data_IF_336051213459
#
_entry.id   IF_336051213459
#
_cell.length_a   1.000
_cell.length_b   1.000
_cell.length_c   1.000
_cell.angle_alpha   90.00
_cell.angle_beta   90.00
_cell.angle_gamma   90.00
#
_symmetry.space_group_name_H-M   'P 1'
#
loop_
_entity.id
_entity.type
_entity.pdbx_description
1 polymer ?
#
# COMPACT_ATOMS: atom_id res chain seq x y z
N UNK A 1 -101.29 8.39 26.71
CA UNK A 1 -100.22 7.83 27.74
C UNK A 1 -99.08 7.25 27.67
N UNK A 2 -97.79 8.06 28.24
CA UNK A 2 -96.56 7.55 27.67
C UNK A 2 -96.31 5.58 28.09
N UNK A 3 -95.32 5.12 26.91
CA UNK A 3 -94.20 4.66 28.10
C UNK A 3 -93.06 4.03 26.83
N UNK A 4 -92.31 4.45 27.28
CA UNK A 4 -90.56 4.51 26.92
C UNK A 4 -90.30 3.28 26.77
N UNK A 5 -89.53 3.40 25.23
CA UNK A 5 -88.45 1.86 25.05
C UNK A 5 -87.76 2.43 24.07
N UNK A 6 -86.29 3.24 24.27
CA UNK A 6 -85.30 3.94 23.54
C UNK A 6 -84.49 2.96 23.40
N UNK A 7 -84.16 2.42 22.36
CA UNK A 7 -83.55 1.29 22.04
C UNK A 7 -81.82 2.04 21.41
N UNK A 8 -80.70 1.70 22.33
CA UNK A 8 -79.37 2.25 22.31
C UNK A 8 -78.64 1.82 21.24
N UNK A 9 -78.43 2.27 20.59
CA UNK A 9 -77.80 2.62 19.28
C UNK A 9 -76.29 2.79 19.55
N UNK A 10 -75.51 1.80 19.73
CA UNK A 10 -74.16 1.89 20.01
C UNK A 10 -73.43 2.44 18.82
N UNK A 11 -72.80 3.77 18.58
CA UNK A 11 -71.75 3.76 17.64
C UNK A 11 -70.22 3.75 18.39
N UNK A 12 -70.17 2.29 16.52
CA UNK A 12 -68.40 1.86 17.08
C UNK A 12 -67.50 3.30 16.42
N UNK A 13 -66.30 4.19 17.29
CA UNK A 13 -65.95 4.96 16.40
C UNK A 13 -64.33 3.87 16.28
N UNK A 14 -64.72 3.95 14.44
CA UNK A 14 -63.16 3.39 13.93
C UNK A 14 -62.33 3.94 14.55
N UNK A 15 -61.31 3.95 15.52
CA UNK A 15 -60.05 4.48 15.43
C UNK A 15 -59.25 4.00 14.35
N UNK A 16 -58.52 4.78 13.37
CA UNK A 16 -57.37 4.46 12.77
C UNK A 16 -56.49 4.18 13.57
N UNK A 17 -55.76 2.78 13.71
CA UNK A 17 -54.24 2.92 14.16
C UNK A 17 -53.43 2.93 12.98
N UNK A 18 -52.90 3.93 12.74
CA UNK A 18 -51.91 4.11 12.16
C UNK A 18 -50.56 3.55 12.99
N UNK A 19 -50.15 2.49 12.24
CA UNK A 19 -48.89 1.61 12.96
C UNK A 19 -47.72 2.33 12.04
N UNK A 20 -47.50 3.83 13.19
CA UNK A 20 -45.88 3.78 12.98
C UNK A 20 -45.01 2.56 13.87
N UNK A 21 -44.49 2.20 12.11
CA UNK A 21 -43.07 0.91 12.15
C UNK A 21 -41.91 2.04 12.61
N UNK A 22 -41.83 2.32 13.86
CA UNK A 22 -40.66 2.71 14.42
C UNK A 22 -39.79 1.39 13.94
N UNK A 23 -39.12 1.49 12.91
CA UNK A 23 -37.70 0.84 12.53
C UNK A 23 -36.48 1.45 13.50
N UNK A 24 -36.35 1.01 14.78
CA UNK A 24 -34.94 0.74 15.35
C UNK A 24 -34.49 0.71 14.31
N UNK A 25 -32.91 1.11 13.87
CA UNK A 25 -31.82 0.80 12.78
C UNK A 25 -31.11 0.03 13.86
N UNK A 26 -31.15 -0.85 14.10
CA UNK A 26 -30.32 -1.50 14.63
C UNK A 26 -28.79 -1.81 13.62
N UNK A 27 -27.56 -1.76 13.37
CA UNK A 27 -26.67 -1.61 12.43
C UNK A 27 -26.76 -3.35 11.95
N UNK A 28 -27.55 -3.96 10.75
CA UNK A 28 -26.79 -5.31 10.68
C UNK A 28 -25.88 -5.20 10.00
N UNK A 29 -24.74 -5.85 10.36
CA UNK A 29 -23.12 -6.17 9.72
C UNK A 29 -23.62 -7.13 7.95
N UNK A 30 -23.65 -5.79 7.53
CA UNK A 30 -23.69 -6.34 6.14
C UNK A 30 -22.49 -7.51 5.65
N UNK A 31 -23.36 -8.36 5.37
CA UNK A 31 -22.06 -9.35 4.65
C UNK A 31 -21.72 -9.05 3.68
N UNK A 32 -20.74 -9.00 3.63
CA UNK A 32 -19.61 -8.81 2.27
C UNK A 32 -20.46 -8.19 0.69
N UNK A 33 -20.08 -6.95 0.91
CA UNK A 33 -19.71 -6.36 -0.24
C UNK A 33 -18.85 -6.85 -1.73
N UNK A 34 -19.30 -6.38 -3.13
CA UNK A 34 -17.66 -6.82 -3.24
C UNK A 34 -16.80 -6.12 -2.95
N UNK A 35 -15.95 -6.61 -3.11
CA UNK A 35 -14.43 -6.37 -2.46
C UNK A 35 -13.67 -5.98 -3.82
N UNK A 36 -14.10 -4.61 -3.32
CA UNK A 36 -13.30 -3.58 -4.15
C UNK A 36 -12.32 -2.11 -3.84
N UNK A 37 -11.75 -2.25 -3.86
CA UNK A 37 -11.17 -0.76 -3.71
C UNK A 37 -12.06 0.44 -4.08
N UNK A 38 -12.66 1.47 -3.97
CA UNK A 38 -13.16 2.54 -3.99
C UNK A 38 -12.12 3.71 -4.80
N UNK A 39 -12.39 4.16 -5.93
CA UNK A 39 -11.31 5.10 -6.45
C UNK A 39 -11.38 6.01 -5.85
N UNK A 40 -10.46 6.60 -5.11
CA UNK A 40 -9.86 7.40 -3.97
C UNK A 40 -10.30 9.11 -4.65
N UNK A 41 -11.04 9.87 -3.43
CA UNK A 41 -11.43 11.26 -3.49
C UNK A 41 -10.52 12.24 -4.67
N UNK A 42 -11.17 12.84 -6.13
CA UNK A 42 -10.63 13.43 -6.76
C UNK A 42 -9.59 12.79 -7.74
N UNK A 43 -9.17 11.16 -7.88
CA UNK A 43 -9.14 10.64 -8.78
C UNK A 43 -10.05 9.88 -9.67
N UNK A 44 -9.22 9.96 -11.41
CA UNK A 44 -10.83 9.34 -12.26
C UNK A 44 -10.52 8.27 -12.88
N UNK A 45 -9.27 8.31 -12.95
CA UNK A 45 -8.75 6.52 -14.09
C UNK A 45 -8.03 5.59 -13.00
N UNK A 46 -8.18 4.10 -13.05
CA UNK A 46 -7.38 2.82 -12.81
C UNK A 46 -6.35 3.37 -13.65
N UNK A 47 -4.78 2.66 -13.18
CA UNK A 47 -3.77 2.73 -13.47
C UNK A 47 -3.66 1.26 -13.44
N UNK A 48 -3.45 0.48 -12.36
CA UNK A 48 -3.47 -0.58 -11.85
C UNK A 48 -4.19 -1.16 -10.64
N UNK A 49 -4.82 -2.29 -11.01
CA UNK A 49 -5.37 -3.40 -9.86
C UNK A 49 -5.49 -4.64 -9.80
N UNK A 50 -5.24 -5.11 -8.87
CA UNK A 50 -5.11 -6.69 -8.15
C UNK A 50 -5.80 -7.16 -6.99
N UNK A 51 -7.22 -7.13 -6.82
CA UNK A 51 -7.76 -7.66 -5.78
C UNK A 51 -7.33 -9.30 -5.51
N UNK A 52 -6.91 -9.74 -6.69
CA UNK A 52 -6.42 -11.14 -6.30
C UNK A 52 -7.69 -12.32 -6.41
N UNK A 53 -8.71 -12.12 -6.88
CA UNK A 53 -9.61 -12.89 -6.91
C UNK A 53 -9.64 -13.05 -8.83
N UNK A 54 -9.28 -13.07 -9.16
CA UNK A 54 -8.93 -13.42 -10.82
C UNK A 54 -8.12 -15.53 -10.61
N UNK A 55 -7.39 -15.59 -9.13
CA UNK A 55 -6.78 -16.41 -9.15
C UNK A 55 -7.51 -16.91 -8.31
N UNK A 56 -7.79 -18.80 -8.45
CA UNK A 56 -7.59 -20.20 -7.58
C UNK A 56 -6.71 -19.99 -6.12
N UNK A 57 -7.52 -20.25 -4.87
CA UNK A 57 -6.63 -20.23 -3.67
C UNK A 57 -5.77 -21.41 -4.08
N UNK A 58 -4.69 -21.45 -3.44
CA UNK A 58 -3.26 -21.77 -3.57
C UNK A 58 -2.48 -21.90 -4.58
N UNK A 59 -2.92 -20.67 -5.55
CA UNK A 59 -1.99 -20.54 -6.83
C UNK A 59 -1.27 -19.19 -6.79
N UNK A 60 -0.29 -19.05 -7.40
CA UNK A 60 0.10 -18.12 -7.57
C UNK A 60 -0.59 -16.76 -7.99
N UNK A 61 -0.18 -15.21 -7.81
CA UNK A 61 -0.52 -14.39 -8.39
C UNK A 61 -0.47 -13.85 -9.47
N UNK A 62 -1.16 -13.05 -10.30
CA UNK A 62 -1.12 -13.38 -11.84
C UNK A 62 -0.04 -12.99 -12.68
N UNK A 63 0.44 -13.73 -13.30
CA UNK A 63 1.83 -13.47 -14.20
C UNK A 63 1.94 -12.40 -15.05
N UNK A 64 0.45 -12.38 -15.34
CA UNK A 64 -0.16 -10.72 -16.35
C UNK A 64 0.43 -9.63 -15.68
N UNK A 65 0.65 -9.82 -14.07
CA UNK A 65 0.35 -8.27 -13.07
C UNK A 65 1.92 -8.47 -12.75
N UNK A 66 2.26 -9.56 -11.94
CA UNK A 66 3.70 -9.93 -11.63
C UNK A 66 4.28 -10.68 -12.03
N UNK A 67 5.84 -10.23 -11.62
CA UNK A 67 6.93 -11.14 -11.77
C UNK A 67 7.33 -11.77 -10.21
N UNK A 68 7.94 -12.93 -10.51
CA UNK A 68 8.47 -13.37 -8.64
C UNK A 68 10.02 -13.30 -8.97
N UNK A 69 10.59 -12.56 -8.17
CA UNK A 69 11.52 -12.28 -7.44
C UNK A 69 12.39 -13.26 -7.04
N UNK A 70 13.43 -14.06 -7.85
CA UNK A 70 13.80 -15.51 -7.28
C UNK A 70 15.11 -15.63 -6.87
N UNK A 71 15.79 -16.19 -5.53
CA UNK A 71 16.44 -16.41 -5.11
C UNK A 71 17.27 -15.76 -4.13
N UNK A 72 18.78 -14.95 -3.97
CA UNK A 72 19.18 -14.22 -2.95
C UNK A 72 19.50 -13.27 -3.38
N UNK A 73 19.34 -12.81 -5.25
CA UNK A 73 19.84 -11.60 -5.56
C UNK A 73 19.07 -11.55 -7.20
N UNK A 74 19.07 -10.42 -8.06
CA UNK A 74 18.40 -10.52 -9.56
C UNK A 74 19.62 -11.22 -9.73
N UNK A 75 19.53 -11.56 -11.11
CA UNK A 75 20.43 -12.25 -12.24
C UNK A 75 21.63 -11.35 -12.47
N UNK A 76 22.37 -11.11 -12.11
CA UNK A 76 23.49 -10.10 -12.31
C UNK A 76 23.28 -8.90 -11.20
N UNK A 77 22.60 -8.73 -9.99
CA UNK A 77 22.48 -7.87 -9.03
C UNK A 77 23.20 -8.32 -8.44
N UNK A 78 23.29 -7.16 -7.11
CA UNK A 78 23.91 -7.13 -6.02
C UNK A 78 23.14 -8.51 -5.09
N UNK A 79 24.41 -9.12 -4.62
CA UNK A 79 24.04 -10.27 -3.57
C UNK A 79 23.25 -10.19 -2.56
N UNK A 80 22.02 -10.76 -1.52
CA UNK A 80 21.58 -10.78 -0.85
C UNK A 80 21.13 -9.86 -0.65
N UNK A 81 20.39 -9.13 -2.09
CA UNK A 81 19.91 -8.52 -2.18
C UNK A 81 19.94 -6.53 -2.38
N UNK A 82 21.15 -6.59 -1.76
CA UNK A 82 22.17 -5.53 -1.59
C UNK A 82 21.53 -5.22 -0.13
N UNK A 83 21.17 -5.54 0.80
CA UNK A 83 20.27 -5.33 1.65
C UNK A 83 20.93 -6.15 3.08
N UNK A 84 21.49 -7.69 2.45
CA UNK A 84 22.79 -8.63 3.54
C UNK A 84 21.53 -9.25 4.11
N UNK A 85 20.11 -9.38 3.85
CA UNK A 85 18.69 -10.54 3.99
C UNK A 85 19.49 -11.73 3.72
N UNK A 86 18.75 -12.62 4.57
CA UNK A 86 19.38 -14.04 4.28
C UNK A 86 18.31 -14.82 3.75
N UNK A 87 17.28 -14.31 3.72
CA UNK A 87 16.22 -15.76 2.75
C UNK A 87 16.63 -15.90 1.83
N UNK A 88 16.27 -17.16 0.92
CA UNK A 88 16.55 -17.29 -0.37
C UNK A 88 14.72 -17.01 -1.07
N UNK A 89 14.39 -15.99 -1.77
CA UNK A 89 12.95 -15.54 -2.27
C UNK A 89 12.77 -17.00 -3.56
N UNK A 90 11.65 -17.49 -3.17
CA UNK A 90 10.76 -18.64 -3.96
C UNK A 90 9.28 -18.10 -4.32
N UNK A 91 9.26 -19.28 -5.28
CA UNK A 91 7.90 -19.25 -5.67
C UNK A 91 6.79 -20.54 -5.38
N UNK A 92 7.45 -21.09 -4.20
CA UNK A 92 6.77 -22.32 -3.58
C UNK A 92 5.69 -21.37 -2.59
N UNK A 93 4.60 -22.34 -2.86
CA UNK A 93 2.94 -22.01 -2.47
C UNK A 93 2.88 -21.87 -0.67
N UNK A 94 3.78 -22.45 0.01
CA UNK A 94 4.12 -22.24 1.20
C UNK A 94 4.62 -20.77 1.80
N UNK A 95 5.83 -20.24 0.43
CA UNK A 95 5.94 -18.91 0.97
C UNK A 95 4.87 -17.71 0.35
N UNK A 96 4.29 -17.76 -0.51
CA UNK A 96 3.66 -17.07 -1.52
C UNK A 96 2.32 -17.79 -2.30
N UNK A 97 0.94 -17.45 -1.57
CA UNK A 97 -0.26 -18.17 -2.42
C UNK A 97 -1.56 -16.85 -2.02
N UNK A 98 -2.43 -17.29 -3.56
CA UNK A 98 -4.08 -17.16 -3.13
C UNK A 98 -4.29 -17.40 -2.01
N UNK A 99 -4.69 -16.99 -0.98
CA UNK A 99 -5.77 -17.17 0.25
C UNK A 99 -7.36 -17.70 0.04
N UNK A 100 -7.72 -18.80 0.82
CA UNK A 100 -8.97 -19.20 0.23
C UNK A 100 -10.24 -17.70 0.53
N UNK A 101 -9.67 -16.59 0.96
CA UNK A 101 -10.57 -15.19 0.45
C UNK A 101 -9.79 -14.39 -0.66
N UNK A 102 -9.10 -14.56 -1.23
CA UNK A 102 -8.84 -14.00 -2.01
C UNK A 102 -8.05 -12.91 -1.68
N UNK A 103 -6.97 -13.19 -0.79
CA UNK A 103 -5.91 -11.77 -0.97
C UNK A 103 -4.77 -12.83 -1.05
N UNK A 104 -3.85 -12.01 -1.54
CA UNK A 104 -2.36 -12.80 -1.65
C UNK A 104 -1.40 -12.76 -0.22
N UNK A 105 -0.92 -13.28 -0.37
CA UNK A 105 -0.05 -13.65 1.21
C UNK A 105 1.37 -14.24 1.12
N UNK A 106 2.14 -13.72 1.26
CA UNK A 106 3.53 -13.72 1.38
C UNK A 106 4.16 -14.18 2.86
N UNK A 107 4.64 -15.28 3.28
CA UNK A 107 5.20 -16.19 4.49
C UNK A 107 6.14 -16.64 4.83
N UNK A 108 7.48 -15.45 5.16
CA UNK A 108 8.69 -15.95 5.66
C UNK A 108 8.24 -17.54 6.71
N UNK A 109 9.53 -18.65 6.06
CA UNK A 109 9.33 -19.84 6.59
C UNK A 109 10.92 -20.17 6.85
N UNK A 110 10.67 -20.12 8.47
CA UNK A 110 12.51 -20.35 8.76
C UNK A 110 12.22 -22.05 8.65
N UNK A 111 13.70 -23.12 8.25
CA UNK A 111 13.52 -24.58 7.84
C UNK A 111 14.47 -24.62 9.76
N UNK A 112 14.33 -25.84 9.52
CA UNK A 112 14.59 -26.85 10.55
C UNK A 112 16.69 -26.92 10.50
N UNK A 113 17.02 -26.96 9.95
CA UNK A 113 18.24 -26.42 9.12
C UNK A 113 18.72 -25.03 9.37
N UNK A 114 17.72 -24.06 10.08
CA UNK A 114 18.30 -22.69 10.27
C UNK A 114 17.79 -21.77 8.75
N UNK A 115 17.72 -22.03 7.73
CA UNK A 115 17.86 -21.39 6.51
C UNK A 115 16.59 -20.79 6.77
N UNK A 116 16.44 -19.26 5.74
CA UNK A 116 14.79 -19.01 5.33
C UNK A 116 14.81 -18.75 3.90
N UNK A 117 13.70 -19.28 4.11
CA UNK A 117 12.86 -18.86 2.64
C UNK A 117 11.41 -17.88 2.58
N UNK A 118 11.17 -17.28 1.57
CA UNK A 118 10.42 -16.16 1.92
C UNK A 118 9.37 -15.78 -0.04
N UNK A 119 9.15 -14.79 -0.08
CA UNK A 119 8.94 -14.40 -1.61
C UNK A 119 8.84 -13.03 -1.95
N UNK A 120 9.17 -12.55 -2.64
CA UNK A 120 9.55 -11.11 -3.32
C UNK A 120 9.07 -11.23 -5.22
N UNK A 121 7.65 -10.08 -5.17
CA UNK A 121 6.73 -9.97 -6.31
C UNK A 121 6.94 -8.60 -6.52
N UNK A 122 7.32 -8.12 -7.91
CA UNK A 122 7.04 -6.90 -8.54
C UNK A 122 5.97 -6.90 -10.01
N UNK A 123 5.63 -5.79 -9.84
CA UNK A 123 4.72 -5.63 -11.36
C UNK A 123 4.98 -6.25 -12.04
N UNK A 124 4.67 -6.41 -13.45
CA UNK A 124 5.37 -6.43 -14.58
C UNK A 124 5.31 -5.28 -15.57
N UNK A 125 6.56 -4.92 -16.25
CA UNK A 125 6.85 -3.91 -16.98
C UNK A 125 5.11 -3.16 -17.80
N UNK A 126 4.38 -3.78 -18.33
CA UNK A 126 3.11 -3.48 -19.11
C UNK A 126 2.38 -2.62 -17.62
N UNK A 127 2.53 -2.40 -16.05
CA UNK A 127 1.68 -1.77 -15.52
C UNK A 127 2.74 -0.95 -14.52
N UNK A 128 4.31 -0.38 -15.42
CA UNK A 128 5.10 1.00 -14.81
C UNK A 128 3.99 1.58 -14.92
N UNK A 129 4.00 2.75 -13.83
CA UNK A 129 3.27 4.02 -13.81
C UNK A 129 3.97 5.16 -13.40
N UNK A 130 3.49 6.38 -13.23
CA UNK A 130 4.26 7.68 -12.49
C UNK A 130 3.86 8.81 -12.95
N UNK A 131 4.29 9.75 -12.33
CA UNK A 131 3.28 11.27 -12.89
C UNK A 131 4.29 11.60 -14.19
N UNK A 132 3.46 11.37 -15.16
CA UNK A 132 4.09 11.74 -16.32
C UNK A 132 3.54 12.97 -16.44
N UNK A 133 4.01 13.66 -17.77
CA UNK A 133 3.22 15.16 -18.34
C UNK A 133 1.69 15.08 -18.49
N UNK A 134 1.30 15.69 -18.27
CA UNK A 134 -0.36 15.94 -18.07
C UNK A 134 -1.46 14.82 -16.82
N UNK A 135 -0.31 14.21 -15.74
CA UNK A 135 -0.85 13.74 -14.67
C UNK A 135 -0.70 15.01 -13.85
N UNK A 136 -1.80 15.11 -12.99
CA UNK A 136 -2.13 16.30 -12.37
C UNK A 136 -1.40 15.45 -10.29
N UNK A 137 -2.05 14.26 -10.33
CA UNK A 137 -1.92 13.46 -9.08
C UNK A 137 -1.80 11.63 -9.46
N UNK A 138 -1.08 11.29 -8.46
CA UNK A 138 -0.69 9.49 -8.91
C UNK A 138 -0.77 9.14 -7.32
N UNK A 139 -1.78 8.49 -7.43
CA UNK A 139 -1.55 7.45 -6.02
C UNK A 139 -1.51 5.94 -6.07
N UNK A 140 -0.30 5.33 -5.43
CA UNK A 140 -0.30 3.82 -4.99
C UNK A 140 -0.86 3.50 -3.94
N UNK A 141 -1.78 2.51 -3.81
CA UNK A 141 -2.09 1.99 -2.13
C UNK A 141 -2.47 0.72 -2.27
N UNK A 142 -2.62 -0.02 -1.34
CA UNK A 142 -2.44 -1.35 -0.71
C UNK A 142 -3.25 -1.19 0.88
N UNK A 143 -4.33 -2.29 0.43
CA UNK A 143 -4.78 -2.75 1.81
C UNK A 143 -4.04 -4.19 2.43
N UNK A 144 -3.52 -4.22 3.64
CA UNK A 144 -2.37 -4.99 3.86
C UNK A 144 -2.43 -4.98 5.87
N UNK A 145 -2.71 -6.05 5.97
CA UNK A 145 -2.45 -7.06 7.45
C UNK A 145 -1.15 -7.59 7.35
N UNK A 146 -0.52 -7.33 8.79
CA UNK A 146 1.05 -7.75 8.76
C UNK A 146 0.82 -8.86 9.91
N UNK A 147 1.48 -9.71 10.29
CA UNK A 147 1.40 -11.06 11.58
C UNK A 147 1.39 -10.15 12.38
N UNK A 148 1.21 -10.62 13.62
CA UNK A 148 1.03 -10.19 15.08
C UNK A 148 1.61 -11.26 16.03
N UNK A 149 2.65 -11.80 15.97
CA UNK A 149 2.96 -13.04 16.78
C UNK A 149 3.71 -11.83 17.60
N UNK A 150 4.44 -11.94 18.73
CA UNK A 150 4.86 -11.04 19.53
C UNK A 150 6.11 -10.44 19.19
N UNK A 151 7.05 -9.25 19.43
CA UNK A 151 7.95 -8.88 19.11
C UNK A 151 9.56 -9.63 19.30
N UNK A 152 9.36 -9.98 20.56
CA UNK A 152 10.32 -11.03 20.77
C UNK A 152 10.35 -12.08 19.63
N UNK A 153 9.78 -12.61 18.61
CA UNK A 153 9.80 -13.13 18.04
C UNK A 153 9.94 -13.05 16.23
N UNK A 154 9.80 -11.93 16.09
CA UNK A 154 9.63 -10.79 15.05
C UNK A 154 10.97 -10.92 14.64
N UNK A 155 12.25 -10.11 15.34
CA UNK A 155 13.18 -9.58 14.56
C UNK A 155 14.09 -10.19 13.72
N UNK A 156 14.23 -9.30 12.89
CA UNK A 156 14.37 -9.75 11.30
C UNK A 156 13.53 -9.58 10.59
N UNK A 157 12.30 -10.18 11.20
CA UNK A 157 11.20 -9.98 9.64
C UNK A 157 10.90 -8.47 9.22
N UNK A 158 11.19 -8.38 7.77
CA UNK A 158 11.26 -7.09 7.41
C UNK A 158 9.96 -6.98 5.81
N UNK A 159 8.21 -6.49 6.46
CA UNK A 159 7.75 -6.98 5.53
C UNK A 159 7.75 -5.38 4.85
N UNK A 160 7.58 -4.83 3.70
CA UNK A 160 7.88 -4.20 2.90
C UNK A 160 6.42 -3.91 1.47
N UNK A 161 6.23 -2.62 1.24
CA UNK A 161 5.32 -2.25 0.09
C UNK A 161 5.95 -1.27 -0.56
N UNK A 162 6.32 -1.10 -1.42
CA UNK A 162 7.33 0.02 -2.20
C UNK A 162 6.92 0.22 -3.51
N UNK A 163 8.54 1.29 -4.08
CA UNK A 163 7.99 1.22 -5.43
C UNK A 163 9.23 1.80 -5.44
N UNK A 164 9.91 1.02 -7.22
CA UNK A 164 11.50 1.35 -7.57
C UNK A 164 11.19 1.77 -8.93
N UNK A 165 12.46 2.98 -9.24
CA UNK A 165 11.76 3.55 -10.93
C UNK A 165 12.38 2.19 -11.55
N UNK A 166 11.59 2.38 -12.79
CA UNK A 166 11.54 1.30 -13.29
C UNK A 166 12.30 0.40 -14.22
N UNK A 167 13.30 1.01 -14.54
CA UNK A 167 14.32 1.41 -15.60
C UNK A 167 15.80 0.39 -14.77
N UNK A 168 15.34 0.52 -13.66
CA UNK A 168 16.00 -0.34 -12.43
C UNK A 168 16.05 -2.21 -13.25
N UNK A 169 14.95 -2.82 -13.58
CA UNK A 169 14.90 -3.96 -14.40
C UNK A 169 16.14 -3.87 -15.42
N UNK A 170 17.04 -5.04 -15.20
CA UNK A 170 18.05 -5.27 -16.24
C UNK A 170 19.19 -4.05 -16.20
N UNK A 171 19.32 -3.34 -15.47
CA UNK A 171 20.62 -2.93 -14.77
C UNK A 171 20.76 -3.22 -13.38
N UNK A 172 19.94 -3.45 -12.25
CA UNK A 172 20.24 -3.61 -11.25
C UNK A 172 21.75 -2.67 -10.24
N UNK A 173 21.86 -2.24 -10.82
CA UNK A 173 23.11 -1.40 -10.26
C UNK A 173 22.99 0.52 -10.18
N UNK A 174 22.03 0.62 -10.64
CA UNK A 174 21.45 2.16 -11.09
C UNK A 174 20.67 2.50 -9.67
N UNK A 175 20.72 1.87 -8.32
CA UNK A 175 20.07 2.76 -7.33
C UNK A 175 21.24 3.38 -6.57
N UNK A 176 20.79 4.20 -5.99
CA UNK A 176 19.73 5.11 -5.47
C UNK A 176 19.36 6.06 -6.46
N UNK A 177 20.47 6.25 -7.36
CA UNK A 177 20.04 7.34 -8.51
C UNK A 177 18.51 7.28 -9.45
N UNK A 178 18.03 5.81 -9.48
CA UNK A 178 16.69 5.44 -10.01
C UNK A 178 15.29 5.80 -9.16
N UNK A 179 15.68 6.24 -7.94
CA UNK A 179 14.69 6.42 -6.85
C UNK A 179 13.51 5.36 -6.38
N UNK A 180 13.78 5.46 -5.12
CA UNK A 180 12.91 4.50 -4.23
C UNK A 180 11.78 5.01 -3.62
N UNK A 181 10.80 4.65 -3.19
CA UNK A 181 9.61 4.94 -2.51
C UNK A 181 9.09 3.66 -1.72
N UNK A 182 9.12 4.20 -0.29
CA UNK A 182 8.83 3.05 0.42
C UNK A 182 7.86 3.11 1.23
N UNK A 183 6.60 3.09 1.10
CA UNK A 183 5.40 3.25 0.97
C UNK A 183 4.68 2.42 2.79
N UNK A 184 5.20 1.40 2.97
CA UNK A 184 5.01 0.63 3.74
C UNK A 184 5.96 -0.16 4.27
N UNK A 185 7.09 0.65 5.22
CA UNK A 185 7.97 -1.07 5.55
C UNK A 185 7.73 -0.98 7.77
N UNK A 186 7.32 -2.15 7.75
CA UNK A 186 7.53 -2.56 9.39
C UNK A 186 8.83 -3.42 9.02
N UNK A 187 9.45 -3.67 10.95
CA UNK A 187 10.56 -4.35 10.91
C UNK A 187 10.47 -5.30 12.47
N UNK A 188 10.98 -5.82 12.94
CA UNK A 188 11.49 -6.38 13.97
C UNK A 188 9.99 -6.80 14.67
N UNK A 189 8.84 -6.63 14.49
CA UNK A 189 7.91 -6.60 15.05
C UNK A 189 7.13 -5.61 15.71
N UNK A 190 7.62 -4.50 15.50
CA UNK A 190 7.52 -3.28 15.72
C UNK A 190 5.96 -2.86 15.40
N UNK A 191 5.13 -1.95 16.52
CA UNK A 191 4.27 -1.25 16.19
C UNK A 191 4.19 0.07 15.57
N UNK A 192 5.02 -0.37 14.27
CA UNK A 192 5.94 0.75 13.56
C UNK A 192 5.78 1.06 12.16
N UNK A 193 5.80 2.00 11.18
CA UNK A 193 5.67 2.19 10.00
C UNK A 193 6.50 3.15 9.41
N UNK A 194 7.93 2.91 8.30
CA UNK A 194 8.43 3.95 8.25
C UNK A 194 8.41 3.98 6.44
N UNK A 195 8.18 5.22 6.27
CA UNK A 195 8.21 5.82 5.32
C UNK A 195 9.40 6.39 4.55
N UNK A 196 9.87 6.29 3.55
CA UNK A 196 11.18 6.43 3.35
C UNK A 196 10.94 6.61 1.38
N UNK A 197 12.64 7.57 0.83
CA UNK A 197 12.90 7.68 0.04
C UNK A 197 14.11 7.43 -0.25
N UNK A 198 14.55 6.56 -1.03
CA UNK A 198 16.09 6.96 -1.63
C UNK A 198 16.32 7.10 -3.02
N UNK A 199 17.42 8.51 -3.20
CA UNK A 199 17.69 9.00 -4.53
C UNK A 199 18.94 9.96 -4.19
N UNK A 200 19.64 9.80 -5.60
CA UNK A 200 20.32 10.22 -5.69
C UNK A 200 22.37 9.54 -5.85
N UNK A 201 23.07 9.82 -4.92
CA UNK A 201 23.79 8.72 -4.48
C UNK A 201 23.97 8.21 -3.05
N UNK A 202 25.08 7.07 -3.38
CA UNK A 202 25.45 6.51 -2.21
C UNK A 202 26.55 6.19 -2.17
N UNK A 203 27.24 6.66 -1.03
CA UNK A 203 27.07 6.63 0.20
C UNK A 203 26.76 8.44 0.21
N UNK A 204 25.64 8.73 1.59
CA UNK A 204 25.41 10.31 1.42
C UNK A 204 24.45 10.70 0.73
N UNK A 205 24.79 11.65 -0.54
CA UNK A 205 23.94 12.06 -1.62
C UNK A 205 23.33 13.12 -0.87
N UNK A 206 21.62 13.72 -1.15
CA UNK A 206 20.61 14.57 -1.04
C UNK A 206 19.89 13.40 -0.37
N UNK A 207 19.77 12.49 -0.39
CA UNK A 207 18.67 11.70 0.27
C UNK A 207 19.26 10.41 1.67
N UNK A 208 21.10 11.05 2.00
CA UNK A 208 21.40 10.46 3.21
C UNK A 208 21.75 9.30 3.34
N UNK A 209 22.35 8.59 1.86
CA UNK A 209 22.30 7.22 1.62
C UNK A 209 23.45 6.56 2.68
N UNK A 210 23.10 5.06 3.38
CA UNK A 210 21.82 4.65 3.25
C UNK A 210 20.87 4.68 4.37
N UNK A 211 20.45 5.72 4.92
CA UNK A 211 19.51 5.61 5.70
C UNK A 211 18.48 6.32 4.95
N UNK A 212 18.24 6.89 3.75
CA UNK A 212 17.12 7.63 2.74
C UNK A 212 16.50 9.08 3.80
N UNK A 213 15.82 9.64 2.83
CA UNK A 213 15.00 10.37 3.60
C UNK A 213 14.05 10.23 4.33
N UNK A 214 13.96 9.78 5.81
CA UNK A 214 13.15 9.30 6.67
C UNK A 214 11.79 9.58 7.38
N UNK A 215 10.59 8.91 7.77
CA UNK A 215 9.89 9.10 9.35
C UNK A 215 9.36 7.87 9.82
N UNK A 216 8.68 7.56 10.44
CA UNK A 216 7.67 7.01 10.86
C UNK A 216 7.13 6.70 11.95
N UNK A 217 5.50 6.06 11.63
CA UNK A 217 4.57 6.51 12.53
C UNK A 217 4.12 5.23 13.54
N UNK A 218 4.75 5.36 14.66
CA UNK A 218 3.91 4.76 15.97
C UNK A 218 2.54 4.32 15.72
N UNK A 219 2.30 3.03 16.32
CA UNK A 219 1.03 3.10 17.34
C UNK A 219 0.05 1.96 16.32
N UNK A 220 0.77 1.61 15.50
CA UNK A 220 0.12 0.80 14.01
C UNK A 220 -0.44 -0.58 14.64
N UNK A 221 -1.68 -0.84 14.73
CA UNK A 221 -1.91 -2.36 15.39
C UNK A 221 -1.48 -3.49 14.20
N UNK A 222 -0.67 -4.29 14.92
CA UNK A 222 -0.62 -5.77 14.18
C UNK A 222 -1.48 -6.57 13.93
N UNK A 223 -2.31 -7.75 12.97
CA UNK A 223 -3.09 -8.52 12.84
C UNK A 223 -4.15 -7.68 12.19
N UNK A 224 -4.03 -6.00 12.07
CA UNK A 224 -5.41 -5.53 11.54
C UNK A 224 -5.08 -5.20 10.04
N UNK A 225 -6.42 -5.18 9.20
CA UNK A 225 -5.61 -4.49 8.04
C UNK A 225 -6.16 -2.95 7.77
N UNK A 226 -4.71 -2.45 7.72
CA UNK A 226 -4.24 -1.35 7.25
C UNK A 226 -4.63 -0.74 5.80
N UNK A 227 -4.60 0.38 5.43
CA UNK A 227 -4.58 0.99 3.98
C UNK A 227 -3.13 2.12 4.14
N UNK A 228 -2.53 1.40 3.13
CA UNK A 228 -1.13 2.18 3.28
C UNK A 228 -1.21 2.77 1.78
N UNK A 229 -1.13 3.52 1.84
CA UNK A 229 -0.96 4.75 0.33
C UNK A 229 0.11 5.79 0.46
N UNK A 230 0.63 6.29 -0.83
CA UNK A 230 1.79 6.70 -1.55
C UNK A 230 0.71 7.70 -2.72
N UNK A 231 0.90 9.37 -1.96
CA UNK A 231 0.48 10.38 -3.55
C UNK A 231 1.61 11.21 -4.27
N UNK A 232 2.07 10.92 -5.55
CA UNK A 232 2.49 12.35 -5.90
C UNK A 232 1.00 13.20 -6.67
N UNK A 233 1.70 14.43 -5.93
CA UNK A 233 1.15 15.68 -6.98
C UNK A 233 1.73 16.90 -7.58
N UNK A 234 1.14 16.92 -8.92
CA UNK A 234 1.95 17.87 -9.59
C UNK A 234 1.80 19.21 -10.11
N UNK A 235 1.11 20.05 -9.17
CA UNK A 235 0.55 21.32 -9.78
C UNK A 235 0.55 21.42 -10.74
N UNK A 236 1.55 21.46 -11.53
CA UNK A 236 1.92 21.99 -12.94
C UNK A 236 2.04 20.70 -14.20
N UNK A 237 1.74 21.07 -15.48
CA UNK A 237 1.97 20.00 -16.29
C UNK A 237 3.13 19.26 -16.13
N UNK A 238 4.45 19.90 -15.60
CA UNK A 238 5.71 18.77 -15.25
C UNK A 238 5.66 18.63 -13.38
N UNK A 239 6.52 18.40 -12.86
CA UNK A 239 6.18 18.04 -11.24
C UNK A 239 6.90 19.00 -10.79
N UNK A 240 8.33 19.01 -11.78
CA UNK A 240 9.16 19.80 -11.46
C UNK A 240 9.55 20.09 -9.47
N UNK A 241 10.26 21.03 -9.37
CA UNK A 241 10.65 21.43 -7.91
C UNK A 241 9.13 22.12 -6.98
N UNK A 242 7.80 21.85 -7.88
CA UNK A 242 6.86 22.44 -7.48
C UNK A 242 6.05 20.59 -7.10
N UNK A 243 6.29 19.76 -7.47
CA UNK A 243 5.46 18.85 -6.92
C UNK A 243 5.97 18.42 -5.35
N UNK A 244 4.85 17.32 -5.11
CA UNK A 244 5.01 17.16 -3.48
C UNK A 244 5.00 15.31 -3.56
N UNK A 245 5.30 14.69 -2.45
CA UNK A 245 5.08 13.16 -2.29
C UNK A 245 4.46 12.86 -0.79
N UNK A 246 2.93 12.40 -0.73
CA UNK A 246 2.67 12.69 0.89
C UNK A 246 2.36 11.14 0.78
N UNK A 247 2.22 10.31 2.13
CA UNK A 247 2.39 9.09 2.31
C UNK A 247 0.84 9.29 3.59
N UNK A 248 0.23 8.08 3.52
CA UNK A 248 -1.04 8.02 4.55
C UNK A 248 -1.45 6.60 4.47
N UNK A 249 -2.01 6.28 5.69
CA UNK A 249 -2.02 5.05 6.12
C UNK A 249 -3.62 5.83 7.12
N UNK A 250 -4.61 4.62 6.55
CA UNK A 250 -5.93 4.53 6.18
C UNK A 250 -6.65 6.26 6.77
N UNK A 251 -6.06 6.69 5.31
CA UNK A 251 -6.32 8.24 4.66
C UNK A 251 -5.86 9.14 6.04
N UNK A 252 -5.24 9.04 6.22
CA UNK A 252 -4.78 10.05 7.57
C UNK A 252 -3.24 9.87 7.05
N UNK A 253 -2.74 11.58 6.92
CA UNK A 253 -1.91 12.22 6.30
C UNK A 253 -0.91 11.68 7.34
N UNK A 254 0.85 11.65 6.95
CA UNK A 254 1.94 10.76 8.27
C UNK A 254 3.16 11.99 7.39
N UNK A 255 3.60 11.77 6.89
CA UNK A 255 4.61 12.45 5.98
C UNK A 255 4.18 13.46 4.49
N UNK A 256 4.88 14.19 4.30
CA UNK A 256 5.01 15.16 2.60
C UNK A 256 6.37 15.48 2.67
N UNK A 257 6.89 15.47 1.57
CA UNK A 257 8.18 15.42 1.02
C UNK A 257 8.19 16.08 -0.12
N UNK A 258 8.72 17.27 -0.55
CA UNK A 258 9.21 18.42 -0.80
C UNK A 258 10.53 18.43 -1.95
N UNK A 259 10.75 19.49 -3.12
CA UNK A 259 11.90 19.62 -3.12
C UNK A 259 12.75 20.10 -2.29
N UNK A 260 12.80 21.13 -1.41
CA UNK A 260 13.20 21.66 -0.63
C UNK A 260 13.85 20.65 0.59
N UNK A 261 13.14 19.18 1.12
CA UNK A 261 13.58 18.23 1.39
C UNK A 261 15.06 17.39 0.94
N UNK A 262 14.71 17.51 -0.39
CA UNK A 262 16.17 16.72 -1.29
C UNK A 262 17.05 17.91 -1.99
N UNK A 263 16.54 18.80 -1.92
CA UNK A 263 17.59 19.65 -2.32
C UNK A 263 18.31 19.60 -3.87
N UNK A 264 18.01 18.84 -4.49
CA UNK A 264 18.50 18.33 -5.85
C UNK A 264 17.75 17.71 -7.11
N UNK A 265 17.55 18.72 -7.82
CA UNK A 265 17.17 18.75 -9.22
C UNK A 265 16.85 17.12 -9.81
N UNK A 266 17.83 16.45 -9.83
CA UNK A 266 18.15 14.97 -10.79
C UNK A 266 17.24 14.25 -9.56
N UNK A 267 17.68 14.14 -8.89
CA UNK A 267 17.01 13.22 -7.51
C UNK A 267 16.24 13.35 -7.55
N UNK A 268 15.18 14.54 -6.77
CA UNK A 268 13.77 14.99 -7.12
C UNK A 268 13.04 14.40 -8.29
N UNK A 269 13.17 14.24 -9.38
CA UNK A 269 12.68 14.32 -10.70
C UNK A 269 13.09 12.60 -10.76
N UNK A 270 13.50 11.90 -10.16
CA UNK A 270 13.76 10.52 -10.54
C UNK A 270 12.75 10.32 -9.38
N UNK A 271 12.13 10.95 -8.30
CA UNK A 271 11.28 10.33 -7.75
C UNK A 271 9.90 10.64 -8.19
N UNK A 272 10.08 11.71 -8.29
CA UNK A 272 8.54 12.08 -8.72
C UNK A 272 8.34 11.89 -10.85
N UNK A 273 8.80 11.77 -11.17
CA UNK A 273 8.45 12.06 -12.92
C UNK A 273 9.04 10.92 -13.20
N UNK A 274 9.80 9.31 -12.87
CA UNK A 274 10.06 8.46 -13.56
C UNK A 274 9.02 7.37 -13.42
N UNK A 275 8.75 6.48 -14.24
CA UNK A 275 8.05 5.03 -14.36
C UNK A 275 8.78 4.70 -13.10
N UNK A 276 7.90 4.20 -12.40
CA UNK A 276 7.65 3.02 -10.99
C UNK A 276 7.14 1.86 -11.39
N UNK A 277 7.89 0.54 -10.90
CA UNK A 277 7.07 -0.74 -10.70
C UNK A 277 6.43 -0.81 -9.05
N UNK A 278 5.52 -1.43 -8.88
CA UNK A 278 5.24 -1.57 -7.45
C UNK A 278 6.03 -3.19 -7.03
N UNK A 279 6.58 -3.23 -5.20
CA UNK A 279 7.23 -4.38 -5.28
C UNK A 279 6.47 -4.74 -4.03
N UNK A 280 6.67 -5.81 -3.54
CA UNK A 280 5.75 -6.52 -2.19
C UNK A 280 6.86 -7.50 -1.89
N UNK A 281 7.49 -7.96 -0.91
CA UNK A 281 8.08 -8.85 0.23
C UNK A 281 8.00 -8.87 1.33
N UNK A 282 8.31 -9.89 2.37
CA UNK A 282 8.79 -10.34 3.62
C UNK A 282 10.53 -10.74 3.66
N UNK A 283 10.89 -9.72 3.95
CA UNK A 283 12.59 -9.91 3.91
C UNK A 283 12.65 -10.74 5.24
N UNK A 284 14.32 -11.08 5.54
CA UNK A 284 14.68 -11.77 6.98
C UNK A 284 15.76 -11.08 7.27
N UNK A 285 16.12 -10.50 8.59
CA UNK A 285 17.44 -9.79 8.57
C UNK A 285 17.62 -8.83 7.65
N UNK A 286 19.18 -8.26 7.42
CA UNK A 286 19.64 -7.14 6.46
C UNK A 286 19.84 -5.94 7.70
N UNK A 287 20.80 -4.92 6.95
CA UNK A 287 21.41 -3.94 7.47
C UNK A 287 19.83 -2.93 8.62
N UNK A 288 18.78 -2.97 7.66
CA UNK A 288 17.40 -2.22 8.30
C UNK A 288 16.88 -2.78 9.57
N UNK A 289 16.79 -4.14 9.71
CA UNK A 289 16.48 -4.48 10.65
C UNK A 289 17.23 -4.85 12.01
N UNK A 290 18.82 -4.59 11.92
CA UNK A 290 19.85 -4.36 12.17
C UNK A 290 20.01 -3.30 13.19
N UNK A 291 19.96 -2.21 12.23
CA UNK A 291 20.42 -1.05 12.98
C UNK A 291 19.66 -0.48 13.57
N UNK A 292 18.12 -0.95 13.83
CA UNK A 292 16.87 -0.41 14.74
C UNK A 292 17.50 -1.21 15.58
N UNK A 293 17.04 -2.61 15.68
CA UNK A 293 17.68 -3.75 17.09
C UNK A 293 18.69 -2.94 17.66
N UNK A 294 19.82 -2.46 17.25
CA UNK A 294 21.19 -2.10 17.44
C UNK A 294 22.39 -3.29 17.76
N UNK A 295 21.67 -4.56 17.14
CA UNK A 295 22.54 -6.10 17.27
C UNK A 295 22.05 -6.54 15.82
N UNK A 296 22.53 -7.94 15.40
CA UNK A 296 22.25 -8.58 14.39
C UNK A 296 21.09 -9.39 14.62
N UNK A 297 20.07 -9.07 13.59
CA UNK A 297 18.66 -10.01 13.43
C UNK A 297 18.93 -10.78 12.26
N UNK A 298 17.91 -12.00 11.85
CA UNK A 298 17.33 -12.47 12.88
C UNK A 298 17.90 -13.14 13.98
N UNK A 299 17.19 -13.03 15.55
CA UNK A 299 17.70 -14.18 16.51
C UNK A 299 17.32 -16.13 16.42
N UNK A 300 17.41 -16.82 17.44
CA UNK A 300 16.89 -17.73 17.10
C UNK A 300 15.93 -18.28 17.96
N UNK A 301 15.29 -16.95 18.58
CA UNK A 301 13.92 -16.94 19.08
C UNK A 301 13.26 -16.27 17.79
N UNK A 302 14.05 -15.88 16.85
CA UNK A 302 12.89 -15.21 15.59
C UNK A 302 11.88 -16.44 15.18
N UNK A 303 10.63 -16.43 14.71
CA UNK A 303 9.92 -17.15 13.99
C UNK A 303 9.44 -16.46 12.94
N UNK A 304 9.55 -17.53 11.67
CA UNK A 304 8.50 -17.97 10.63
C UNK A 304 7.02 -18.10 10.52
N UNK A 305 6.53 -17.88 9.54
CA UNK A 305 4.64 -18.56 9.24
C UNK A 305 4.03 -17.55 9.88
N UNK A 306 2.51 -17.88 9.52
CA UNK A 306 1.64 -16.78 9.54
C UNK A 306 1.83 -15.58 10.63
N UNK A 307 2.31 -15.79 11.58
CA UNK A 307 2.75 -14.51 12.65
C UNK A 307 3.48 -13.44 11.85
N UNK A 308 4.79 -14.27 11.17
CA UNK A 308 5.34 -13.40 10.41
C UNK A 308 4.85 -12.92 8.99
N UNK A 309 3.77 -12.87 8.85
CA UNK A 309 3.64 -12.90 7.24
C UNK A 309 3.17 -11.48 6.63
N UNK A 310 3.20 -11.50 5.37
CA UNK A 310 2.18 -10.45 5.46
C UNK A 310 0.95 -10.45 4.53
N UNK A 311 0.09 -10.08 4.76
CA UNK A 311 -1.60 -10.38 3.54
C UNK A 311 -2.10 -9.24 3.18
N UNK A 312 -2.01 -9.39 1.88
CA UNK A 312 -2.54 -8.47 0.80
C UNK A 312 -3.71 -8.12 0.23
N UNK A 313 -4.85 -7.30 0.52
CA UNK A 313 -6.34 -7.50 0.03
C UNK A 313 -6.50 -7.23 -1.19
N UNK A 314 -5.60 -5.83 -1.60
CA UNK A 314 -5.93 -5.66 -2.71
C UNK A 314 -4.73 -3.92 -3.08
N UNK A 315 -3.91 -4.43 -3.97
CA UNK A 315 -2.84 -3.10 -4.48
C UNK A 315 -3.53 -2.45 -5.47
N UNK A 316 -3.45 -0.97 -6.06
CA UNK A 316 -4.19 -0.27 -6.45
C UNK A 316 -3.27 1.20 -7.41
N UNK A 317 -3.07 1.25 -8.40
CA UNK A 317 -2.45 2.58 -8.71
C UNK A 317 -3.53 3.55 -9.60
N UNK A 318 -3.99 4.76 -8.99
CA UNK A 318 -4.81 5.62 -9.37
C UNK A 318 -4.45 7.14 -9.93
N UNK A 319 -4.81 7.61 -11.05
CA UNK A 319 -4.36 9.03 -11.44
C UNK A 319 -5.99 9.90 -11.51
N UNK A 320 -5.19 10.89 -11.32
CA UNK A 320 -6.14 12.33 -11.33
C UNK A 320 -5.49 12.94 -12.96
N UNK A 321 -6.19 13.41 -14.01
CA UNK A 321 -5.27 14.06 -15.05
C UNK A 321 -5.45 15.50 -14.83
N UNK A 322 -5.17 16.14 -15.66
CA UNK A 322 -5.77 17.59 -15.57
C UNK A 322 -6.51 17.51 -16.95
N UNK A 323 -7.83 18.31 -16.61
CA UNK A 323 -9.07 18.17 -17.46
C UNK A 323 -8.57 19.29 -18.72
N UNK A 324 -8.74 18.54 -19.78
CA UNK A 324 -8.42 19.11 -21.13
C UNK A 324 -9.28 19.80 -21.45
N UNK A 325 -8.80 21.05 -21.24
CA UNK A 325 -9.75 22.44 -21.09
C UNK A 325 -10.04 22.87 -19.85
N UNK A 326 -8.96 24.31 -19.27
CA UNK A 326 -9.57 25.10 -18.29
C UNK A 326 -10.69 25.87 -19.26
N UNK A 327 -12.00 26.16 -18.69
CA UNK A 327 -13.04 27.23 -19.08
C UNK A 327 -12.31 28.23 -19.46
N UNK A 328 -11.85 28.85 -20.70
CA UNK A 328 -11.41 29.76 -20.94
C UNK A 328 -12.05 31.22 -19.88
N UNK A 329 -11.85 31.62 -18.92
CA UNK A 329 -12.03 32.99 -18.13
C UNK A 329 -11.70 33.73 -19.09
N UNK A 330 -13.14 33.69 -19.96
CA UNK A 330 -13.95 34.52 -20.24
C UNK A 330 -14.14 35.86 -19.68
N UNK A 331 -13.38 36.36 -18.87
CA UNK A 331 -13.13 37.75 -18.22
C UNK A 331 -13.53 39.02 -19.54
N UNK A 332 -14.41 38.95 -20.38
CA UNK A 332 -15.22 40.02 -20.88
C UNK A 332 -15.63 40.90 -20.37
N UNK A 333 -14.41 41.67 -19.46
CA UNK A 333 -14.79 43.58 -19.36
C UNK A 333 -14.85 44.06 -20.71
N UNK A 334 -16.19 43.68 -21.15
CA UNK A 334 -16.25 44.84 -22.38
C UNK A 334 -17.39 46.41 -21.89
N UNK A 335 -16.29 47.31 -20.95
CA UNK A 335 -17.01 48.69 -21.27
C UNK A 335 -17.32 49.21 -22.60
N UNK A 336 -18.62 49.62 -22.80
CA UNK A 336 -19.04 51.11 -23.22
C UNK A 336 -20.38 51.40 -22.55
#
# INVERSE_FOLDING_TARGET
>A
MLSQWSRLLILTRLLLASCQLETKQNPIHAPWGPRGASTPQGFSHCLFYDDFSDRRPGSLPSPSKWTLDLGTSYPGGPERWGTGELQTYTNDEANIRITPRNTLKITPIRHANGTWTSSRIETTARWDWGCRTGRRRVRAEARIRLGDDPKSKQLGIWPAFWALGSEFRGNFWNWPGIGEVDIMESLNGESKVWNVVHCGFAPGGPCDEFNGVSSATEGISRGEWHVFAFDIHCPTRRCGSNGSMSWYIDGNPRQTLTYPDVKNASAWNALVENKKMLLLNVAVGGGFPDGVAGFKTPTNATAGGDGASMEVDYVAVWEQRWQSGSPRERCIFESL
#
